data_IF_628014912078
#
_entry.id   IF_628014912078
#
_cell.length_a   1.000
_cell.length_b   1.000
_cell.length_c   1.000
_cell.angle_alpha   90.00
_cell.angle_beta   90.00
_cell.angle_gamma   90.00
#
_symmetry.space_group_name_H-M   'P 1'
#
loop_
_entity.id
_entity.type
_entity.pdbx_description
1 polymer ?
#
# COMPACT_ATOMS: atom_id res chain seq x y z
N UNK A 1 5.10 -4.76 3.80
CA UNK A 1 5.76 -5.06 5.41
C UNK A 1 4.96 -6.44 5.88
N UNK A 2 5.46 -7.31 6.65
CA UNK A 2 5.23 -8.60 7.30
C UNK A 2 5.71 -8.40 8.11
N UNK A 3 4.49 -7.86 9.05
CA UNK A 3 4.48 -8.37 10.80
C UNK A 3 5.34 -9.62 11.19
N UNK A 4 6.19 -9.65 12.25
CA UNK A 4 6.93 -10.72 13.06
C UNK A 4 5.89 -11.11 13.68
N UNK A 5 5.07 -12.26 13.93
CA UNK A 5 4.12 -12.34 15.38
C UNK A 5 4.78 -14.07 16.18
N UNK A 6 4.25 -13.52 17.60
CA UNK A 6 4.69 -15.40 17.95
C UNK A 6 3.47 -15.85 18.10
N UNK A 7 3.83 -17.36 17.70
CA UNK A 7 2.55 -18.24 17.77
C UNK A 7 2.64 -18.76 19.05
N UNK A 8 1.49 -19.51 19.25
CA UNK A 8 1.58 -20.85 20.82
C UNK A 8 1.53 -22.02 20.08
N UNK A 9 2.61 -22.95 20.08
CA UNK A 9 2.25 -24.11 19.58
C UNK A 9 2.76 -25.53 21.03
N UNK A 10 1.87 -26.75 21.15
CA UNK A 10 2.01 -27.33 22.22
C UNK A 10 2.94 -28.24 20.86
N UNK A 11 4.62 -28.48 21.64
CA UNK A 11 5.38 -29.38 22.09
C UNK A 11 5.68 -30.58 23.26
N UNK A 12 4.95 -31.51 22.81
CA UNK A 12 5.42 -32.82 23.95
C UNK A 12 4.84 -32.05 25.02
N UNK A 13 3.56 -31.55 25.14
CA UNK A 13 3.02 -31.50 26.74
C UNK A 13 2.57 -29.64 27.03
N UNK A 14 4.10 -28.95 26.25
CA UNK A 14 4.84 -27.87 26.79
C UNK A 14 3.99 -26.85 25.56
N UNK A 15 3.34 -25.68 26.56
CA UNK A 15 3.21 -24.35 25.04
C UNK A 15 4.58 -23.80 24.92
N UNK A 16 5.05 -24.02 24.22
CA UNK A 16 6.24 -22.74 23.57
C UNK A 16 5.52 -21.92 22.34
N UNK A 17 6.50 -20.90 22.88
CA UNK A 17 6.04 -19.44 22.08
C UNK A 17 7.18 -19.66 20.95
N UNK A 18 6.63 -19.44 19.65
CA UNK A 18 7.44 -19.40 18.58
C UNK A 18 7.60 -18.49 17.40
N UNK A 19 8.39 -17.57 17.15
CA UNK A 19 8.42 -16.71 16.17
C UNK A 19 8.01 -17.02 15.25
N UNK A 20 7.26 -16.95 14.00
CA UNK A 20 6.43 -17.71 12.95
C UNK A 20 7.33 -16.76 11.83
N UNK A 21 7.82 -15.64 12.13
CA UNK A 21 8.26 -14.62 11.03
C UNK A 21 9.90 -14.49 10.65
N UNK A 22 10.47 -15.42 9.59
CA UNK A 22 11.75 -15.33 9.58
C UNK A 22 12.17 -14.97 7.97
N UNK A 23 10.79 -13.88 7.68
CA UNK A 23 11.46 -13.17 6.67
C UNK A 23 12.48 -12.12 6.75
N UNK A 24 13.07 -11.67 5.74
CA UNK A 24 13.79 -10.49 5.42
C UNK A 24 12.50 -9.35 5.76
N UNK A 25 12.84 -8.45 6.33
CA UNK A 25 12.04 -6.98 7.13
C UNK A 25 12.53 -6.12 5.36
N UNK A 26 11.82 -4.83 5.60
CA UNK A 26 11.79 -3.86 4.79
C UNK A 26 12.70 -3.40 4.34
N UNK A 27 13.67 -3.04 5.56
CA UNK A 27 14.96 -2.06 5.53
C UNK A 27 15.79 -3.37 4.66
N UNK A 28 16.48 -4.49 4.70
CA UNK A 28 17.10 -5.49 4.44
C UNK A 28 16.33 -5.48 2.99
N UNK A 29 14.94 -5.93 2.18
CA UNK A 29 14.33 -6.06 1.00
C UNK A 29 14.85 -4.98 0.35
N UNK A 30 14.28 -3.46 0.67
CA UNK A 30 14.68 -2.45 -0.24
C UNK A 30 16.30 -2.30 -0.31
N UNK A 31 16.97 -2.28 0.77
CA UNK A 31 18.40 -1.99 0.63
C UNK A 31 19.07 -2.84 -0.82
N UNK A 32 18.80 -4.79 -0.25
CA UNK A 32 19.22 -5.43 -1.78
C UNK A 32 18.76 -4.85 -2.83
N UNK A 33 17.35 -4.40 -2.64
CA UNK A 33 16.95 -3.72 -4.81
C UNK A 33 17.78 -2.60 -5.18
N UNK A 34 17.95 -1.70 -4.05
CA UNK A 34 18.76 -0.48 -4.18
C UNK A 34 19.76 -0.92 -4.82
N UNK A 35 21.11 -1.36 -3.94
CA UNK A 35 22.59 -1.58 -4.03
C UNK A 35 22.54 -2.54 -4.47
N UNK A 36 21.97 -3.80 -4.78
CA UNK A 36 22.30 -4.65 -5.57
C UNK A 36 22.27 -5.05 -7.07
N UNK A 37 20.63 -4.25 -7.19
CA UNK A 37 19.98 -4.23 -8.30
C UNK A 37 20.17 -2.85 -8.82
N UNK A 38 20.46 -2.08 -8.42
CA UNK A 38 20.07 -0.06 -9.11
C UNK A 38 18.34 0.12 -9.32
N UNK A 39 17.80 -0.88 -8.53
CA UNK A 39 16.27 -0.05 -8.28
C UNK A 39 16.02 0.54 -7.16
N UNK A 40 15.26 1.65 -7.66
CA UNK A 40 14.61 1.83 -6.85
C UNK A 40 13.64 1.78 -6.04
N UNK A 41 13.74 1.87 -4.49
CA UNK A 41 12.59 0.93 -3.87
C UNK A 41 11.96 1.84 -2.59
N UNK A 42 10.98 2.01 -2.55
CA UNK A 42 9.81 2.51 -1.67
C UNK A 42 9.70 1.76 -0.34
N UNK A 43 10.64 2.34 0.87
CA UNK A 43 10.29 1.24 1.91
C UNK A 43 8.76 1.09 2.34
N UNK A 44 8.09 0.20 2.88
CA UNK A 44 6.52 0.24 3.91
C UNK A 44 6.89 0.37 4.85
N UNK A 45 6.56 1.20 5.56
CA UNK A 45 6.63 1.06 7.61
C UNK A 45 5.21 0.98 7.66
N UNK A 46 5.07 0.26 8.84
CA UNK A 46 3.72 0.15 9.34
C UNK A 46 3.71 0.18 10.83
N UNK A 47 2.47 0.45 11.70
CA UNK A 47 2.60 0.52 13.04
C UNK A 47 2.35 -0.68 13.77
N UNK A 48 2.65 -1.46 13.13
CA UNK A 48 2.18 -2.97 14.20
C UNK A 48 3.62 -3.60 14.05
N UNK A 49 3.95 -3.88 15.27
CA UNK A 49 4.98 -4.84 15.49
C UNK A 49 6.21 -4.17 16.11
N UNK A 50 6.40 -2.95 15.85
CA UNK A 50 7.61 -1.84 16.56
C UNK A 50 6.84 -0.95 17.49
N UNK A 51 7.63 -0.70 18.66
CA UNK A 51 7.56 0.81 19.11
C UNK A 51 7.94 2.16 18.54
N UNK A 52 7.27 3.30 18.92
CA UNK A 52 8.03 3.91 18.43
C UNK A 52 9.20 4.09 18.63
N UNK A 53 10.10 3.59 19.44
CA UNK A 53 11.50 4.14 19.44
C UNK A 53 12.20 3.03 18.82
N UNK A 54 11.61 2.20 18.65
CA UNK A 54 12.02 0.67 17.02
C UNK A 54 11.71 0.89 15.99
N UNK A 55 10.85 1.88 15.73
CA UNK A 55 10.12 2.86 14.42
C UNK A 55 11.37 3.73 14.30
N UNK A 56 11.36 4.66 14.97
CA UNK A 56 12.80 5.58 15.16
C UNK A 56 13.99 4.89 14.42
N UNK A 57 14.77 4.14 15.28
CA UNK A 57 15.93 3.13 14.79
C UNK A 57 15.36 3.04 13.19
N UNK A 58 14.43 2.23 12.97
CA UNK A 58 14.08 1.65 11.35
C UNK A 58 14.17 3.65 10.44
N UNK A 59 13.17 3.91 10.24
CA UNK A 59 13.38 5.21 10.05
C UNK A 59 15.17 5.76 9.45
N UNK A 60 15.79 5.80 11.20
CA UNK A 60 16.68 6.32 10.83
C UNK A 60 17.85 5.77 9.92
N UNK A 61 17.78 4.17 10.04
CA UNK A 61 18.45 3.26 9.12
C UNK A 61 17.95 3.52 7.74
N UNK A 62 16.79 3.73 7.22
CA UNK A 62 16.20 3.61 5.91
C UNK A 62 17.18 5.14 5.68
N UNK A 63 17.03 6.38 6.66
CA UNK A 63 17.52 7.36 6.05
C UNK A 63 19.28 7.51 5.35
N UNK A 64 19.84 6.79 6.74
CA UNK A 64 21.64 6.30 6.47
C UNK A 64 21.54 5.54 5.43
N UNK A 65 20.61 4.30 4.74
CA UNK A 65 20.21 3.78 3.34
C UNK A 65 20.33 4.25 2.52
N UNK A 66 19.96 5.93 2.47
CA UNK A 66 19.64 6.86 0.88
C UNK A 66 18.16 6.35 0.98
N UNK A 67 17.38 5.71 1.83
CA UNK A 67 15.81 6.18 1.40
C UNK A 67 15.28 7.08 1.85
N UNK A 68 14.94 8.26 0.75
CA UNK A 68 14.20 9.56 0.65
C UNK A 68 12.54 9.47 0.49
N UNK A 69 12.18 8.30 -0.01
CA UNK A 69 10.95 8.10 -0.52
C UNK A 69 10.35 6.35 1.10
N UNK A 70 9.28 7.04 1.63
CA UNK A 70 8.56 6.07 2.98
C UNK A 70 7.13 6.21 2.13
N UNK A 71 6.73 4.70 2.59
CA UNK A 71 5.13 4.56 2.71
C UNK A 71 4.45 3.80 3.43
N UNK A 72 3.76 4.73 4.44
CA UNK A 72 3.29 4.60 5.86
C UNK A 72 1.85 4.09 5.78
N UNK A 73 1.81 2.52 6.24
CA UNK A 73 0.45 2.41 6.29
C UNK A 73 0.53 1.53 8.31
N UNK A 74 -1.25 1.52 8.13
CA UNK A 74 -1.35 1.09 10.14
C UNK A 74 -1.05 -0.21 9.71
N UNK A 75 -0.78 -1.23 8.66
CA UNK A 75 -0.69 -2.78 8.65
C UNK A 75 -1.91 -3.35 9.30
N UNK A 76 -1.99 -4.77 9.09
CA UNK A 76 -3.16 -6.04 8.88
C UNK A 76 -3.30 -5.94 10.64
N UNK A 77 -4.65 -7.04 11.01
CA UNK A 77 -4.46 -7.33 12.35
C UNK A 77 -3.30 -8.54 12.47
N UNK A 78 -2.79 -8.98 13.55
CA UNK A 78 -2.17 -9.87 13.57
C UNK A 78 -3.33 -11.44 13.28
N UNK A 79 -2.65 -12.32 13.05
CA UNK A 79 -3.04 -13.37 12.35
C UNK A 79 -4.03 -14.31 13.82
N UNK A 80 -5.18 -14.23 13.54
CA UNK A 80 -6.29 -14.70 14.79
C UNK A 80 -6.90 -13.30 15.83
N UNK A 81 -6.51 -12.44 15.49
CA UNK A 81 -7.17 -11.17 15.33
C UNK A 81 -8.20 -10.32 14.81
N UNK A 82 -9.01 -9.83 15.24
CA UNK A 82 -10.36 -9.37 14.51
C UNK A 82 -9.83 -7.84 14.20
N UNK A 83 -8.95 -7.12 14.84
CA UNK A 83 -8.95 -5.75 14.93
C UNK A 83 -7.58 -5.14 14.77
N UNK A 84 -7.12 -4.15 14.42
CA UNK A 84 -5.74 -3.86 14.63
C UNK A 84 -5.31 -3.70 16.63
N UNK A 85 -4.68 -4.17 16.97
CA UNK A 85 -3.86 -3.68 17.94
C UNK A 85 -2.32 -2.94 17.84
N UNK A 86 -2.53 -1.86 18.34
CA UNK A 86 -1.28 -1.25 18.64
C UNK A 86 0.07 -2.00 19.09
N UNK A 87 1.03 -1.90 19.16
CA UNK A 87 2.43 -2.56 20.12
C UNK A 87 1.96 -2.06 21.21
N UNK A 88 3.03 -2.18 22.27
CA UNK A 88 2.89 -1.58 23.59
C UNK A 88 3.71 -0.13 23.47
N UNK A 89 3.47 1.43 23.12
CA UNK A 89 3.97 2.14 23.07
C UNK A 89 4.51 1.91 21.50
N UNK A 90 3.36 1.66 21.06
CA UNK A 90 3.94 1.81 19.45
C UNK A 90 2.75 3.04 18.84
N UNK A 91 2.31 3.09 17.61
CA UNK A 91 1.64 4.24 17.17
C UNK A 91 -0.17 2.97 16.78
N UNK A 92 -1.11 3.98 17.00
CA UNK A 92 -2.69 3.02 16.95
C UNK A 92 -2.98 3.25 15.41
N UNK A 93 -2.34 4.59 14.82
CA UNK A 93 -3.31 5.14 13.39
C UNK A 93 -1.87 5.65 12.87
N UNK A 94 -1.57 5.44 11.52
CA UNK A 94 -0.83 5.74 10.11
C UNK A 94 -0.40 7.00 10.50
N UNK A 95 -1.69 7.99 11.12
CA UNK A 95 -1.35 9.13 11.05
C UNK A 95 -0.19 9.87 11.84
N UNK A 96 -0.41 9.02 13.05
CA UNK A 96 0.69 9.50 14.07
C UNK A 96 2.13 8.91 13.62
N UNK A 97 2.39 7.92 12.83
CA UNK A 97 3.66 7.51 12.30
C UNK A 97 4.01 8.40 11.27
N UNK A 98 3.11 8.91 10.41
CA UNK A 98 3.27 10.22 9.31
C UNK A 98 3.83 11.20 10.16
N UNK A 99 3.45 11.53 11.15
CA UNK A 99 3.78 12.51 12.38
C UNK A 99 4.75 12.43 12.89
N UNK A 100 5.30 11.07 13.16
CA UNK A 100 6.93 11.15 13.14
C UNK A 100 7.61 11.18 12.85
N UNK A 101 7.53 10.59 11.32
CA UNK A 101 8.77 10.68 10.65
C UNK A 101 8.82 12.32 9.75
N UNK A 102 7.70 13.21 9.83
CA UNK A 102 7.66 14.46 9.88
C UNK A 102 8.94 15.12 10.65
N UNK A 103 8.47 14.63 11.96
CA UNK A 103 9.39 15.40 12.77
C UNK A 103 10.91 15.16 13.20
N UNK A 104 11.21 13.96 12.11
CA UNK A 104 12.30 13.64 11.61
C UNK A 104 12.74 14.47 10.92
N UNK A 105 12.36 14.54 9.92
CA UNK A 105 12.53 15.67 9.02
C UNK A 105 12.83 17.19 9.31
N UNK A 106 12.46 17.38 10.94
CA UNK A 106 12.86 18.87 11.36
C UNK A 106 13.61 18.41 12.31
N UNK A 107 14.18 17.31 12.15
CA UNK A 107 15.65 16.81 13.26
C UNK A 107 14.71 16.69 15.09
N UNK A 108 13.62 16.74 14.92
CA UNK A 108 12.87 16.54 16.07
C UNK A 108 12.82 15.02 16.62
N UNK A 109 13.56 14.22 17.36
CA UNK A 109 13.67 12.74 17.73
C UNK A 109 12.89 12.42 18.98
N UNK A 110 12.15 11.34 18.93
CA UNK A 110 11.26 10.93 20.14
C UNK A 110 12.00 10.79 21.39
N UNK A 111 13.25 10.17 21.37
CA UNK A 111 14.16 9.82 22.45
C UNK A 111 15.05 11.11 22.85
N UNK A 112 15.28 12.43 22.14
CA UNK A 112 16.32 13.10 22.26
C UNK A 112 15.87 14.17 22.45
N UNK A 113 16.00 15.46 23.48
CA UNK A 113 15.24 16.64 23.41
C UNK A 113 16.01 17.64 22.74
N UNK A 114 17.02 17.67 22.51
CA UNK A 114 17.78 18.32 21.57
C UNK A 114 17.67 17.82 19.93
N UNK A 115 17.34 18.82 19.00
CA UNK A 115 17.32 18.81 17.80
C UNK A 115 18.62 17.80 16.86
N UNK A 116 18.41 16.98 16.40
CA UNK A 116 19.29 15.74 15.70
C UNK A 116 19.56 16.25 14.59
N UNK A 117 20.01 15.51 13.59
CA UNK A 117 20.15 15.64 12.00
C UNK A 117 18.83 15.07 11.28
N UNK A 118 18.62 16.40 10.79
CA UNK A 118 17.14 16.23 9.97
C UNK A 118 16.95 15.05 9.06
N UNK A 119 16.19 14.54 8.86
CA UNK A 119 15.88 13.58 7.50
C UNK A 119 14.96 14.25 6.19
N UNK A 120 15.16 13.86 4.97
CA UNK A 120 13.90 14.02 3.84
C UNK A 120 13.29 13.13 3.22
N UNK A 121 12.16 13.00 3.85
CA UNK A 121 11.46 11.57 4.02
C UNK A 121 10.13 12.61 2.88
N UNK A 122 10.27 11.97 1.72
CA UNK A 122 8.93 12.04 1.18
C UNK A 122 8.02 11.37 1.31
N UNK A 123 6.54 11.32 1.76
CA UNK A 123 5.96 10.01 2.51
C UNK A 123 4.69 10.17 2.13
N UNK A 124 4.51 8.76 1.26
CA UNK A 124 3.29 8.39 0.76
C UNK A 124 2.53 7.48 1.81
N UNK A 125 1.21 7.69 1.63
CA UNK A 125 -0.49 7.21 2.46
C UNK A 125 -1.00 6.28 1.62
N UNK A 126 -1.41 5.34 2.44
CA UNK A 126 -3.17 4.80 1.52
C UNK A 126 -4.18 5.64 1.99
N UNK A 127 -4.52 5.45 0.42
CA UNK A 127 -5.81 5.98 0.62
C UNK A 127 -7.54 5.13 0.30
N UNK A 128 -8.57 5.21 -0.01
CA UNK A 128 -9.50 4.35 0.16
C UNK A 128 -10.38 5.10 -0.84
N UNK A 129 -10.48 4.57 -2.35
CA UNK A 129 -11.71 5.32 -2.82
C UNK A 129 -12.95 4.76 -2.32
N UNK A 130 -13.43 3.71 -2.28
CA UNK A 130 -14.40 3.17 -1.79
C UNK A 130 -14.44 3.05 -0.52
N UNK A 131 -14.23 2.85 0.16
CA UNK A 131 -14.06 2.88 1.81
C UNK A 131 -13.03 1.92 2.12
N UNK A 132 -12.63 2.40 3.55
CA UNK A 132 -11.62 1.43 4.59
C UNK A 132 -12.59 0.08 5.20
N UNK A 133 -12.78 -0.91 5.50
CA UNK A 133 -13.78 -1.57 6.11
C UNK A 133 -13.92 -1.21 7.13
N UNK A 134 -12.98 -0.93 8.43
CA UNK A 134 -13.08 -0.50 9.19
C UNK A 134 -14.12 0.66 9.68
N UNK A 135 -14.10 1.75 8.49
CA UNK A 135 -14.29 2.87 8.37
C UNK A 135 -16.05 2.76 8.87
N UNK A 136 -16.98 3.52 9.73
CA UNK A 136 -18.35 3.63 10.16
C UNK A 136 -18.72 3.87 8.15
N UNK A 137 -18.41 4.92 7.67
CA UNK A 137 -19.11 5.43 6.60
C UNK A 137 -17.68 6.22 5.76
N UNK A 138 -18.06 6.94 4.07
CA UNK A 138 -17.01 7.27 3.54
C UNK A 138 -17.29 8.29 4.52
N UNK A 139 -17.25 9.21 4.81
CA UNK A 139 -17.01 11.14 5.27
C UNK A 139 -15.83 10.19 6.52
N UNK A 140 -16.35 9.59 7.62
CA UNK A 140 -15.14 9.49 8.49
C UNK A 140 -13.55 8.82 8.02
N UNK A 141 -13.74 7.70 6.84
CA UNK A 141 -12.95 7.38 6.15
C UNK A 141 -12.30 8.38 5.38
N UNK A 142 -12.46 9.54 4.78
CA UNK A 142 -12.18 10.52 4.44
C UNK A 142 -11.16 11.39 5.48
N UNK A 143 -11.79 11.71 6.20
CA UNK A 143 -11.50 12.36 7.89
C UNK A 143 -10.03 11.70 7.99
N UNK A 144 -9.86 10.61 7.88
CA UNK A 144 -8.51 9.60 8.86
C UNK A 144 -7.48 9.83 7.62
N UNK A 145 -8.02 10.41 6.28
CA UNK A 145 -7.14 10.27 5.04
C UNK A 145 -6.50 12.02 4.97
N UNK A 146 -7.34 12.94 5.95
CA UNK A 146 -7.07 14.20 5.75
C UNK A 146 -6.08 14.46 6.94
N UNK A 147 -6.57 13.77 7.93
CA UNK A 147 -5.26 13.62 9.06
C UNK A 147 -4.22 13.53 8.62
N UNK A 148 -3.94 11.84 7.97
CA UNK A 148 -2.93 12.04 7.31
C UNK A 148 -2.19 13.12 6.24
N UNK A 149 -3.22 13.22 5.55
CA UNK A 149 -2.28 14.40 4.87
C UNK A 149 -1.72 15.64 6.14
N UNK A 150 -2.75 16.45 6.74
CA UNK A 150 -2.14 17.15 7.62
C UNK A 150 -1.40 16.68 8.96
N UNK A 151 -0.83 15.48 8.89
CA UNK A 151 0.30 14.83 9.49
C UNK A 151 1.66 15.40 8.75
N UNK A 152 1.59 15.24 7.40
CA UNK A 152 2.49 15.78 6.77
C UNK A 152 3.10 14.38 5.46
N UNK A 153 1.95 13.46 5.25
CA UNK A 153 1.72 12.98 3.96
C UNK A 153 2.11 14.07 2.44
N UNK A 154 2.68 13.63 1.64
CA UNK A 154 3.39 13.95 0.14
C UNK A 154 1.95 13.58 -0.90
N UNK A 155 2.14 12.20 -0.98
CA UNK A 155 1.05 11.61 -1.98
C UNK A 155 0.72 10.54 -1.35
N UNK A 156 -0.56 9.92 -2.11
CA UNK A 156 -1.20 8.70 -1.66
C UNK A 156 -0.99 8.07 -2.78
N UNK A 157 -1.28 6.63 -2.89
CA UNK A 157 -1.80 5.14 -3.41
C UNK A 157 -2.65 5.01 -2.87
N UNK A 158 -3.94 4.81 -3.65
CA UNK A 158 -5.11 3.83 -3.18
C UNK A 158 -4.85 2.74 -3.08
N UNK A 159 -5.78 2.32 -2.27
CA UNK A 159 -6.24 0.99 -2.10
C UNK A 159 -6.55 0.16 -3.88
N UNK A 160 -6.46 -1.24 -4.35
CA UNK A 160 -6.59 -1.16 -5.77
C UNK A 160 -8.19 -0.89 -6.53
N UNK A 161 -8.36 -0.28 -7.64
CA UNK A 161 -9.63 -0.32 -8.67
C UNK A 161 -9.75 -0.54 -9.31
N UNK A 162 -10.44 -0.61 -9.82
CA UNK A 162 -11.15 -1.22 -11.31
C UNK A 162 -11.99 0.25 -12.34
N UNK A 163 -12.66 1.12 -11.87
CA UNK A 163 -13.18 2.06 -12.72
C UNK A 163 -12.24 3.21 -12.53
N UNK A 164 -12.06 4.20 -13.94
CA UNK A 164 -11.37 5.58 -13.78
C UNK A 164 -12.32 6.31 -12.96
N UNK A 165 -13.93 5.98 -13.11
CA UNK A 165 -15.01 7.35 -12.64
C UNK A 165 -14.48 7.00 -10.68
N UNK A 166 -14.24 5.95 -10.32
CA UNK A 166 -13.91 5.70 -8.61
C UNK A 166 -13.14 6.61 -8.20
N UNK A 167 -11.83 6.33 -9.22
CA UNK A 167 -10.45 7.28 -9.17
C UNK A 167 -10.92 9.07 -9.24
N UNK A 168 -11.44 9.07 -9.99
CA UNK A 168 -11.94 10.47 -10.53
C UNK A 168 -12.89 11.19 -8.95
N UNK A 169 -13.94 10.45 -9.00
CA UNK A 169 -14.47 10.87 -7.68
C UNK A 169 -13.72 11.40 -6.43
N UNK A 170 -13.12 9.92 -6.55
CA UNK A 170 -11.80 10.46 -4.78
C UNK A 170 -11.44 11.69 -5.19
N UNK A 171 -10.39 11.73 -6.16
CA UNK A 171 -9.82 12.81 -6.56
C UNK A 171 -10.60 14.28 -6.32
N UNK A 172 -11.71 13.96 -7.03
CA UNK A 172 -12.60 15.40 -6.94
C UNK A 172 -12.91 15.67 -5.45
N UNK A 173 -13.16 14.71 -4.44
CA UNK A 173 -13.90 14.94 -3.81
C UNK A 173 -12.86 15.30 -2.56
N UNK A 174 -11.14 15.10 -2.93
CA UNK A 174 -9.63 15.84 -2.02
C UNK A 174 -9.97 17.41 -2.60
N UNK A 175 -10.25 17.15 -3.86
CA UNK A 175 -10.23 18.77 -4.49
C UNK A 175 -10.99 19.79 -3.73
N UNK A 176 -12.47 19.42 -3.71
CA UNK A 176 -13.38 19.95 -2.67
C UNK A 176 -13.01 20.34 -1.24
N UNK A 177 -12.59 19.74 -1.23
CA UNK A 177 -12.19 19.93 0.75
C UNK A 177 -10.50 21.07 0.50
N UNK A 178 -10.05 21.42 -0.51
CA UNK A 178 -9.12 22.27 -1.24
C UNK A 178 -7.73 21.43 -0.57
N UNK A 179 -7.43 20.14 -0.92
CA UNK A 179 -6.54 19.19 -0.88
C UNK A 179 -6.05 18.96 -2.31
N UNK A 180 -4.53 19.13 -2.84
CA UNK A 180 -4.45 19.16 -3.41
C UNK A 180 -2.79 18.55 -3.83
N UNK A 181 -2.82 17.20 -3.59
CA UNK A 181 -2.10 16.23 -3.68
C UNK A 181 -1.98 15.05 -4.16
N UNK A 182 -0.67 14.80 -5.07
CA UNK A 182 -0.81 13.36 -6.46
C UNK A 182 -1.40 11.97 -5.08
N UNK A 183 -1.94 11.78 -6.27
CA UNK A 183 -2.79 11.00 -6.04
C UNK A 183 -2.34 9.36 -6.50
N UNK A 184 -1.79 8.99 -6.45
CA UNK A 184 -1.63 7.48 -7.58
C UNK A 184 -2.44 6.17 -7.32
N UNK A 185 -3.60 6.01 -8.54
CA UNK A 185 -4.23 4.87 -8.30
C UNK A 185 -3.36 3.44 -8.27
N UNK A 186 -4.33 2.72 -7.46
CA UNK A 186 -3.57 0.92 -7.11
C UNK A 186 -4.41 0.00 -8.34
N UNK A 187 -3.90 -0.80 -9.13
CA UNK A 187 -4.45 -1.43 -9.91
C UNK A 187 -3.79 -2.93 -9.39
N UNK A 188 -4.79 -3.82 -10.05
CA UNK A 188 -4.15 -5.03 -9.83
C UNK A 188 -4.34 -5.77 -11.00
N UNK A 189 -3.44 -6.59 -11.84
CA UNK A 189 -3.39 -7.78 -13.14
C UNK A 189 -4.83 -8.57 -12.50
N UNK A 190 -5.68 -8.35 -13.49
CA UNK A 190 -6.46 -9.66 -13.46
C UNK A 190 -6.67 -10.77 -14.69
N UNK A 191 -6.24 -11.75 -14.63
CA UNK A 191 -6.48 -12.77 -15.54
C UNK A 191 -7.10 -14.32 -15.14
N UNK A 192 -7.85 -13.89 -14.33
CA UNK A 192 -8.93 -15.17 -13.62
C UNK A 192 -10.18 -14.69 -13.09
N UNK A 193 -11.25 -15.35 -13.60
CA UNK A 193 -13.00 -15.07 -12.70
C UNK A 193 -12.77 -15.31 -11.21
N UNK A 194 -12.36 -16.59 -11.30
CA UNK A 194 -11.81 -17.11 -9.52
C UNK A 194 -11.66 -16.44 -8.57
N UNK A 195 -10.06 -15.63 -9.64
CA UNK A 195 -9.61 -14.62 -8.43
C UNK A 195 -9.95 -13.54 -8.69
N UNK A 196 -10.84 -12.78 -9.37
CA UNK A 196 -11.72 -12.14 -9.40
C UNK A 196 -12.91 -12.06 -8.02
N UNK A 197 -13.64 -13.17 -8.01
CA UNK A 197 -14.64 -13.39 -7.15
C UNK A 197 -13.82 -13.29 -5.87
N UNK A 198 -12.83 -13.71 -5.64
CA UNK A 198 -12.21 -13.16 -4.49
C UNK A 198 -11.98 -11.87 -3.53
N UNK A 199 -11.43 -11.02 -4.46
CA UNK A 199 -10.79 -9.44 -4.62
C UNK A 199 -12.24 -8.82 -3.65
N UNK A 200 -13.54 -8.49 -3.58
CA UNK A 200 -14.29 -8.10 -2.61
C UNK A 200 -14.59 -8.72 -1.41
N UNK A 201 -14.52 -9.47 -1.40
CA UNK A 201 -14.51 -10.59 0.43
C UNK A 201 -12.68 -10.18 1.18
N UNK A 202 -11.76 -9.79 0.18
CA UNK A 202 -11.00 -9.85 0.64
C UNK A 202 -10.40 -8.19 1.02
N UNK A 203 -10.53 -7.19 0.05
CA UNK A 203 -10.16 -6.10 -0.28
C UNK A 203 -11.14 -5.06 0.07
N UNK A 204 -12.65 -5.50 0.09
CA UNK A 204 -13.77 -4.62 0.55
C UNK A 204 -13.95 -3.78 -0.67
N UNK A 205 -13.81 -3.85 -2.05
CA UNK A 205 -13.94 -2.89 -2.93
C UNK A 205 -14.61 -3.88 -4.08
N UNK A 206 -15.34 -2.63 -5.13
CA UNK A 206 -16.15 -3.38 -6.36
C UNK A 206 -15.62 -3.63 -7.13
N UNK A 207 -16.42 -4.96 -7.60
CA UNK A 207 -15.71 -5.17 -8.95
C UNK A 207 -16.71 -4.81 -10.58
N UNK A 208 -16.64 -4.30 -11.51
CA UNK A 208 -17.13 -3.46 -12.36
C UNK A 208 -17.91 -4.63 -12.89
N UNK A 209 -19.55 -5.06 -13.05
CA UNK A 209 -20.18 -5.95 -14.23
C UNK A 209 -19.68 -6.28 -15.55
N UNK A 210 -18.82 -5.10 -15.72
CA UNK A 210 -17.99 -5.42 -17.49
C UNK A 210 -17.15 -5.94 -17.59
N UNK A 211 -16.33 -5.92 -16.72
CA UNK A 211 -14.48 -7.06 -16.01
C UNK A 211 -15.42 -7.93 -15.81
N UNK A 212 -16.28 -8.26 -15.19
CA UNK A 212 -16.62 -9.65 -14.38
C UNK A 212 -16.93 -10.18 -15.97
N UNK A 213 -17.83 -10.11 -16.58
CA UNK A 213 -18.81 -10.73 -17.98
C UNK A 213 -17.42 -10.58 -18.96
N UNK A 214 -16.50 -9.63 -19.39
CA UNK A 214 -15.63 -10.41 -20.17
C UNK A 214 -14.47 -11.23 -19.87
N UNK A 215 -14.29 -11.75 -18.27
CA UNK A 215 -14.09 -13.00 -18.12
C UNK A 215 -14.76 -14.48 -17.84
N UNK A 216 -15.59 -13.96 -17.93
CA UNK A 216 -16.71 -15.40 -18.00
C UNK A 216 -17.68 -15.76 -19.48
N UNK A 217 -17.20 -14.53 -20.48
CA UNK A 217 -17.41 -14.65 -21.62
C UNK A 217 -16.01 -15.70 -22.20
N UNK A 218 -15.22 -15.60 -22.30
CA UNK A 218 -14.00 -16.76 -22.19
C UNK A 218 -13.96 -18.32 -22.17
N UNK A 219 -13.55 -18.61 -23.19
CA UNK A 219 -14.23 -20.28 -23.76
C UNK A 219 -12.68 -20.97 -23.02
N UNK A 220 -11.63 -20.10 -22.61
CA UNK A 220 -10.23 -20.99 -22.50
C UNK A 220 -9.88 -19.93 -21.75
N UNK A 221 -8.89 -20.56 -20.80
CA UNK A 221 -7.48 -19.99 -19.90
C UNK A 221 -6.81 -19.30 -20.73
N UNK A 222 -6.66 -18.97 -21.88
CA UNK A 222 -5.90 -17.79 -22.29
C UNK A 222 -6.69 -16.82 -22.90
N UNK A 223 -7.53 -17.15 -23.29
CA UNK A 223 -8.73 -16.30 -23.67
C UNK A 223 -9.04 -14.99 -22.37
N UNK A 224 -9.22 -15.79 -21.09
CA UNK A 224 -9.63 -15.24 -19.54
C UNK A 224 -8.32 -14.19 -19.73
N UNK A 225 -7.22 -14.48 -19.58
CA UNK A 225 -6.13 -14.01 -19.31
C UNK A 225 -6.04 -12.81 -20.06
N UNK A 226 -6.22 -13.09 -21.66
CA UNK A 226 -6.12 -11.55 -22.59
C UNK A 226 -7.15 -11.15 -22.36
N UNK A 227 -8.35 -11.18 -22.04
CA UNK A 227 -9.64 -10.16 -21.79
C UNK A 227 -9.55 -9.53 -20.41
N UNK A 228 -9.14 -10.20 -19.69
CA UNK A 228 -8.22 -9.41 -18.30
C UNK A 228 -7.58 -8.31 -18.62
N UNK A 229 -6.42 -8.99 -19.52
CA UNK A 229 -5.36 -7.94 -19.65
C UNK A 229 -5.79 -6.79 -20.37
N UNK A 230 -6.37 -6.82 -21.42
CA UNK A 230 -7.20 -6.14 -22.62
C UNK A 230 -8.15 -4.93 -21.72
N UNK A 231 -8.64 -5.52 -20.47
CA UNK A 231 -9.75 -4.26 -19.90
C UNK A 231 -8.60 -3.96 -19.07
N UNK A 232 -7.83 -4.35 -18.21
CA UNK A 232 -6.91 -3.52 -17.17
C UNK A 232 -5.50 -2.80 -18.24
N UNK A 233 -5.68 -2.82 -19.36
CA UNK A 233 -4.63 -2.08 -20.33
C UNK A 233 -5.34 -0.56 -20.42
N UNK A 234 -6.75 -1.27 -20.64
CA UNK A 234 -7.88 -0.03 -20.95
C UNK A 234 -7.97 1.07 -19.43
N UNK A 235 -8.10 -0.15 -18.76
CA UNK A 235 -8.26 1.19 -17.27
C UNK A 235 -7.15 2.32 -16.99
N UNK A 236 -5.76 1.27 -17.21
CA UNK A 236 -4.34 2.15 -17.16
C UNK A 236 -4.35 3.31 -18.14
N UNK A 237 -4.88 3.22 -19.15
CA UNK A 237 -4.94 4.80 -20.24
C UNK A 237 -6.22 5.46 -19.53
N UNK A 238 -7.36 5.07 -19.52
CA UNK A 238 -8.27 5.86 -18.99
C UNK A 238 -8.23 6.50 -17.62
N UNK A 239 -7.23 5.95 -16.75
CA UNK A 239 -6.68 6.60 -15.40
C UNK A 239 -5.65 7.63 -15.57
N UNK A 240 -4.69 7.20 -16.80
CA UNK A 240 -3.67 8.87 -17.33
C UNK A 240 -4.64 9.82 -17.88
N UNK A 241 -5.15 9.26 -18.60
CA UNK A 241 -6.24 10.32 -19.46
C UNK A 241 -6.80 11.05 -18.32
N UNK A 242 -7.47 10.33 -17.20
CA UNK A 242 -7.95 11.48 -16.21
C UNK A 242 -6.60 12.17 -15.09
N UNK A 243 -5.71 12.07 -15.87
CA UNK A 243 -4.89 12.75 -14.90
C UNK A 243 -3.87 12.25 -14.14
N UNK A 244 -3.97 10.49 -13.70
CA UNK A 244 -3.65 10.59 -12.69
C UNK A 244 -1.61 10.38 -12.87
N UNK A 245 -0.73 10.51 -12.14
CA UNK A 245 0.47 10.93 -12.50
C UNK A 245 1.55 9.79 -12.86
N UNK A 246 0.63 8.48 -12.25
CA UNK A 246 0.98 7.29 -13.22
C UNK A 246 0.40 5.67 -12.28
N UNK A 247 0.56 4.97 -12.67
CA UNK A 247 -0.49 3.62 -11.76
C UNK A 247 0.70 2.77 -10.64
N UNK A 248 0.07 2.23 -9.82
CA UNK A 248 0.89 1.65 -8.73
C UNK A 248 0.35 0.54 -8.97
N UNK A 249 0.95 -0.89 -9.22
CA UNK A 249 0.42 -2.11 -9.19
C UNK A 249 0.88 -3.22 -8.69
N UNK A 250 -0.29 -3.59 -7.77
CA UNK A 250 -0.46 -4.46 -6.85
C UNK A 250 0.29 -6.33 -7.77
N UNK A 251 1.09 -6.50 -7.39
CA UNK A 251 1.50 -7.75 -8.57
C UNK A 251 1.23 -9.06 -7.86
N UNK A 252 0.63 -8.78 -6.77
CA UNK A 252 0.62 -9.69 -5.13
C UNK A 252 1.56 -11.27 -5.60
N UNK A 253 2.81 -11.39 -5.86
CA UNK A 253 3.92 -12.13 -5.94
C UNK A 253 4.27 -12.96 -7.48
N UNK A 254 3.16 -12.32 -8.38
CA UNK A 254 3.23 -12.60 -9.48
C UNK A 254 3.61 -11.42 -10.57
N UNK A 255 4.85 -11.51 -11.15
CA UNK A 255 5.84 -10.74 -12.22
C UNK A 255 4.66 -10.95 -13.26
N UNK A 256 4.66 -12.07 -13.71
CA UNK A 256 3.98 -12.31 -15.25
C UNK A 256 3.12 -11.53 -15.30
N UNK A 257 2.05 -11.47 -15.00
CA UNK A 257 1.04 -11.21 -15.19
C UNK A 257 0.84 -9.30 -15.33
N UNK A 258 1.77 -9.14 -14.52
CA UNK A 258 2.20 -7.42 -14.42
C UNK A 258 3.17 -7.52 -15.90
N UNK A 259 3.76 -8.06 -15.85
CA UNK A 259 4.94 -7.82 -17.42
C UNK A 259 4.35 -7.55 -18.44
N UNK A 260 2.92 -8.70 -18.70
CA UNK A 260 1.93 -8.72 -19.68
C UNK A 260 1.14 -8.24 -19.84
N UNK A 261 0.81 -6.93 -18.57
CA UNK A 261 -0.18 -5.70 -19.21
C UNK A 261 0.93 -4.45 -19.21
N UNK A 262 1.83 -4.80 -18.69
CA UNK A 262 3.04 -3.38 -19.48
C UNK A 262 3.22 -3.63 -20.65
N UNK A 263 3.83 -4.89 -21.24
CA UNK A 263 3.80 -5.02 -22.43
C UNK A 263 2.61 -4.51 -23.24
N UNK A 264 1.35 -4.65 -23.53
CA UNK A 264 -0.07 -4.21 -23.61
C UNK A 264 -0.24 -3.08 -23.70
N UNK A 265 0.26 -2.34 -22.51
CA UNK A 265 0.00 -0.67 -22.51
C UNK A 265 1.14 0.09 -23.40
N UNK A 266 2.41 -0.33 -22.87
CA UNK A 266 3.51 -0.14 -23.93
C UNK A 266 3.69 -0.34 -25.33
N UNK A 267 3.44 -1.45 -25.76
CA UNK A 267 3.69 -1.89 -26.92
C UNK A 267 2.43 -1.69 -27.90
N UNK A 268 1.26 -0.76 -27.51
CA UNK A 268 0.72 -0.27 -28.50
C UNK A 268 0.41 1.21 -28.79
N UNK A 269 1.67 1.68 -27.89
CA UNK A 269 1.85 3.14 -28.15
C UNK A 269 3.30 3.30 -27.83
N UNK A 270 3.92 3.51 -29.30
CA UNK A 270 5.55 3.45 -28.96
C UNK A 270 5.35 5.08 -28.42
N UNK A 271 6.76 5.14 -26.98
CA UNK A 271 6.75 6.32 -26.34
C UNK A 271 7.88 6.68 -26.80
#
# INVERSE_FOLDING_TARGET
>A
AHQPYVALEERDGEVVKLQKSKKCGTVGVCSALKHRFGVEAIPHVICGGDSLFEIEDKLIDLSYLGFDNLFIVRGDPLPGQRSFTPPREGHEYASELVRQAQNLNEGLYTSIREKGVPTDFCIGVAGYPEKHYESLNKESDMEHLVDKIRAGAHFIITQMLFSAEVYTAFVEELHNRGLRIPVVPGIKPVTRLKSLKKIPGTFHIDVPQSLARALDQARTPDEEAQAGTRYMARLVRDLLDAGAPGVHIFTMGSGKNTQCLLETVLGQGGI
#
